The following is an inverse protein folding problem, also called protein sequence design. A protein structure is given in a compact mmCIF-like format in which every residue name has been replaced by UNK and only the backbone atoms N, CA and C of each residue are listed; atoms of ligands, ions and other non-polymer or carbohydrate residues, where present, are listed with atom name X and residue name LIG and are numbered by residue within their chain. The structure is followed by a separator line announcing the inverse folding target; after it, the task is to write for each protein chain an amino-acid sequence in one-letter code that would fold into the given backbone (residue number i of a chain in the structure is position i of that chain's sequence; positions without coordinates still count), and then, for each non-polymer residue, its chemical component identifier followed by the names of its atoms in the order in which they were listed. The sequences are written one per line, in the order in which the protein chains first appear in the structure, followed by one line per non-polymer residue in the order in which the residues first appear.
data_IF_556691566332
#
_entry.id   IF_556691566332
#
_cell.length_a   1.000
_cell.length_b   1.000
_cell.length_c   1.000
_cell.angle_alpha   90.00
_cell.angle_beta   90.00
_cell.angle_gamma   90.00
#
_symmetry.space_group_name_H-M   'P 1'
#
loop_
_entity.id
_entity.type
_entity.pdbx_description
1 polymer ?
#
# COMPACT_ATOMS: atom_id res chain seq x y z
N UNK A 1 -6.79 -6.28 3.69
CA UNK A 1 -6.71 -5.76 3.11
C UNK A 1 -6.63 -6.75 1.83
N UNK A 2 -6.65 -6.22 0.74
CA UNK A 2 -6.58 -6.93 -0.63
C UNK A 2 -5.91 -6.31 -1.56
N UNK A 3 -4.74 -6.52 -2.78
CA UNK A 3 -4.14 -5.81 -3.92
C UNK A 3 -5.27 -5.64 -4.36
N UNK A 4 -4.57 -3.66 -5.13
CA UNK A 4 -5.70 -2.67 -5.31
C UNK A 4 -6.62 -1.73 -4.02
N UNK A 5 -6.20 -2.62 -2.57
CA UNK A 5 -6.90 -1.49 -1.84
C UNK A 5 -6.03 -0.54 -1.76
N UNK A 6 -6.80 0.92 -1.68
CA UNK A 6 -6.04 1.68 -1.37
C UNK A 6 -5.56 2.43 0.08
N UNK A 7 -4.69 2.74 0.14
CA UNK A 7 -3.87 2.67 1.99
C UNK A 7 -3.49 4.35 2.35
N UNK A 8 -2.99 4.42 3.43
CA UNK A 8 -2.31 6.00 3.75
C UNK A 8 -1.50 5.45 4.72
N UNK A 9 0.04 5.71 4.45
CA UNK A 9 1.11 5.59 5.60
C UNK A 9 0.87 6.15 6.50
N UNK A 10 0.86 5.66 7.74
CA UNK A 10 0.13 6.24 8.90
C UNK A 10 1.31 7.53 9.35
N UNK A 11 2.26 7.25 9.68
CA UNK A 11 4.00 8.31 10.07
C UNK A 11 3.67 9.30 8.82
N UNK A 12 3.66 9.47 7.41
CA UNK A 12 3.94 10.37 6.78
C UNK A 12 2.35 11.05 6.24
N UNK A 13 1.41 10.11 6.12
CA UNK A 13 0.31 10.38 5.72
C UNK A 13 -0.01 10.66 3.95
N UNK A 14 1.33 9.45 3.44
CA UNK A 14 1.40 8.92 2.13
C UNK A 14 0.65 8.21 1.44
N UNK A 15 -0.10 8.59 0.44
CA UNK A 15 -0.66 7.58 0.07
C UNK A 15 -0.46 5.93 -0.68
N UNK A 16 -0.71 5.42 -0.69
CA UNK A 16 -0.47 4.18 -1.29
C UNK A 16 -1.65 3.36 -2.11
N UNK A 17 -1.12 2.41 -2.76
CA UNK A 17 -2.01 1.28 -3.59
C UNK A 17 -1.06 -0.28 -3.06
N UNK A 18 -2.20 -1.03 -2.15
CA UNK A 18 -1.20 -2.75 -2.16
C UNK A 18 -1.23 -3.62 -2.77
N UNK A 19 0.44 -3.80 -3.14
CA UNK A 19 0.50 -4.66 -4.50
C UNK A 19 0.44 -6.17 -4.09
N UNK A 20 0.87 -6.52 -2.93
CA UNK A 20 0.83 -7.80 -1.79
C UNK A 20 0.63 -8.25 -0.74
N UNK A 21 -0.04 -9.44 -0.76
CA UNK A 21 -0.36 -9.77 1.12
C UNK A 21 1.15 -10.32 1.29
N UNK A 22 1.38 -10.43 2.67
CA UNK A 22 2.24 -11.42 2.72
C UNK A 22 1.16 -12.16 3.57
N UNK A 23 1.66 -13.75 3.48
CA UNK A 23 0.93 -14.94 4.35
C UNK A 23 0.92 -14.90 5.37
N UNK A 24 1.80 -14.36 6.00
CA UNK A 24 2.63 -14.16 7.57
C UNK A 24 2.00 -13.08 7.87
N UNK A 25 0.92 -12.32 7.23
CA UNK A 25 0.29 -11.29 7.87
C UNK A 25 0.57 -10.22 8.90
N UNK A 26 1.89 -10.09 9.35
CA UNK A 26 2.51 -8.74 9.48
C UNK A 26 2.89 -8.06 8.83
N UNK A 27 3.18 -8.12 7.64
CA UNK A 27 3.25 -7.22 6.66
C UNK A 27 2.61 -7.15 5.24
N UNK A 28 2.54 -6.01 4.65
CA UNK A 28 2.09 -5.42 3.47
C UNK A 28 2.99 -4.82 2.06
N UNK A 29 2.74 -5.21 1.34
CA UNK A 29 3.55 -4.69 -0.41
C UNK A 29 3.09 -3.68 -0.58
N UNK A 30 3.43 -2.45 -0.59
CA UNK A 30 2.67 -1.05 -1.10
C UNK A 30 3.26 -0.21 -2.09
N UNK A 31 2.88 0.23 -2.86
CA UNK A 31 3.15 0.82 -3.85
C UNK A 31 3.04 2.08 -3.59
N UNK A 32 3.91 3.40 -2.63
CA UNK A 32 3.54 4.53 -2.41
C UNK A 32 3.82 5.60 -3.84
N UNK A 33 3.20 6.75 -3.81
CA UNK A 33 3.65 8.01 -4.22
C UNK A 33 2.50 8.43 -4.99
N UNK A 34 2.82 9.81 -5.42
CA UNK A 34 2.19 10.85 -5.93
C UNK A 34 1.23 11.07 -7.34
N UNK A 35 2.17 10.19 -8.09
CA UNK A 35 1.53 9.37 -9.79
C UNK A 35 0.77 7.82 -9.52
N UNK A 36 0.79 7.44 -8.55
CA UNK A 36 0.06 5.76 -8.43
C UNK A 36 -1.36 6.23 -8.74
N UNK A 37 -1.70 5.26 -9.92
CA UNK A 37 -2.88 4.81 -9.59
C UNK A 37 -3.46 3.22 -10.02
N UNK A 38 -4.73 2.92 -9.85
CA UNK A 38 -5.34 1.19 -9.80
C UNK A 38 -5.24 0.80 -11.38
N UNK A 39 -4.89 1.55 -12.24
CA UNK A 39 -4.30 1.05 -13.65
C UNK A 39 -2.94 0.94 -14.36
N UNK A 40 -1.64 1.28 -13.20
CA UNK A 40 -0.65 1.52 -13.33
C UNK A 40 0.37 1.18 -11.79
N UNK A 41 -0.34 0.94 -10.96
CA UNK A 41 0.64 0.37 -9.46
C UNK A 41 1.02 -0.91 -9.57
N UNK A 42 0.92 -1.85 -10.58
CA UNK A 42 1.41 -3.02 -10.82
C UNK A 42 2.78 -2.64 -11.49
N UNK A 43 3.48 -1.76 -11.89
CA UNK A 43 4.51 -1.40 -12.97
C UNK A 43 5.44 -1.27 -12.07
N UNK A 44 5.35 -0.53 -11.12
CA UNK A 44 5.82 -0.05 -10.04
C UNK A 44 5.73 -1.03 -8.94
N UNK A 45 7.80 -0.80 -8.33
CA UNK A 45 8.40 -1.46 -7.15
C UNK A 45 7.16 -1.00 -6.10
N UNK A 46 7.10 -2.04 -5.26
CA UNK A 46 6.31 -1.90 -3.55
C UNK A 46 7.33 -1.88 -2.66
N UNK A 47 6.77 -1.00 -1.70
CA UNK A 47 7.76 -1.51 -0.15
C UNK A 47 7.06 -2.40 0.67
N UNK A 48 7.71 -3.26 1.33
CA UNK A 48 7.91 -4.22 2.27
C UNK A 48 7.57 -2.89 3.78
N UNK A 49 6.23 -2.97 4.24
CA UNK A 49 5.11 -2.32 5.14
C UNK A 49 4.81 -2.52 6.35
N UNK A 50 4.74 -2.88 6.96
CA UNK A 50 4.04 -3.09 8.55
C UNK A 50 2.65 -2.94 8.59
N UNK A 51 1.69 -3.67 8.93
CA UNK A 51 0.21 -3.76 8.77
C UNK A 51 -0.19 -2.48 9.63
N UNK A 52 0.40 -2.65 10.69
CA UNK A 52 0.01 -1.43 12.06
C UNK A 52 0.64 0.09 11.35
N UNK A 53 1.12 0.38 10.61
CA UNK A 53 1.89 1.24 10.07
C UNK A 53 0.43 1.80 8.56
N UNK A 54 -0.60 1.45 8.65
CA UNK A 54 -1.00 1.51 7.37
C UNK A 54 -2.96 1.55 7.61
N UNK A 55 -3.11 2.98 7.27
CA UNK A 55 -4.74 2.89 7.31
C UNK A 55 -5.39 2.54 6.36
N UNK A 56 -6.78 1.84 6.00
CA UNK A 56 -7.27 1.81 4.78
C UNK A 56 -7.85 2.88 3.97
N UNK A 57 -7.70 3.15 2.89
CA UNK A 57 -8.47 3.83 2.46
C UNK A 57 -7.64 5.57 2.22
N UNK A 58 -8.09 6.57 1.55
CA UNK A 58 -6.86 7.74 1.24
C UNK A 58 -8.10 9.17 2.26
N UNK A 59 -8.84 8.64 2.98
CA UNK A 59 -9.60 9.62 3.75
C UNK A 59 -9.20 8.92 5.49
#
# INVERSE_FOLDING_TARGET
MKPGDKVTYIPTGEKGIVKRISENSTRVFVVFGSRITLENYENYTAQSTKLSDIKKGWE
#
